data_IF_846032893365
#
_entry.id   IF_846032893365
#
_cell.length_a   1.000
_cell.length_b   1.000
_cell.length_c   1.000
_cell.angle_alpha   90.00
_cell.angle_beta   90.00
_cell.angle_gamma   90.00
#
_symmetry.space_group_name_H-M   'P 1'
#
loop_
_entity.id
_entity.type
_entity.pdbx_description
1 polymer ?
#
# COMPACT_ATOMS: atom_id res chain seq x y z
N UNK A 1 -11.47 -11.74 25.56
CA UNK A 1 -11.45 -12.24 24.16
C UNK A 1 -12.49 -11.64 23.34
N UNK A 2 -12.69 -10.28 22.78
CA UNK A 2 -13.94 -9.43 22.64
C UNK A 2 -14.02 -10.73 21.02
N UNK A 3 -15.26 -11.04 20.94
CA UNK A 3 -15.50 -11.74 19.74
C UNK A 3 -15.45 -10.67 18.79
N UNK A 4 -14.98 -11.03 17.37
CA UNK A 4 -14.35 -10.38 16.25
C UNK A 4 -15.71 -9.82 15.73
N UNK A 5 -16.04 -9.24 15.38
CA UNK A 5 -16.91 -8.16 15.04
C UNK A 5 -17.00 -8.89 13.58
N UNK A 6 -18.70 -9.60 13.10
CA UNK A 6 -18.97 -10.04 12.22
C UNK A 6 -18.59 -8.82 10.70
N UNK A 7 -17.70 -9.60 9.77
CA UNK A 7 -17.86 -9.13 8.86
C UNK A 7 -18.75 -8.53 7.91
N UNK A 8 -18.99 -7.72 7.55
CA UNK A 8 -20.29 -6.89 6.69
C UNK A 8 -19.51 -7.37 5.10
N UNK A 9 -20.39 -8.33 4.20
CA UNK A 9 -20.24 -8.63 2.94
C UNK A 9 -21.77 -8.52 2.54
N UNK A 10 -21.41 -7.44 1.37
CA UNK A 10 -22.93 -7.25 0.38
C UNK A 10 -23.31 -8.37 -0.17
N UNK A 11 -24.49 -8.83 -0.09
CA UNK A 11 -24.98 -9.63 -1.29
C UNK A 11 -24.18 -9.61 -2.84
N UNK A 12 -24.57 -8.33 -2.93
CA UNK A 12 -24.06 -8.09 -4.89
C UNK A 12 -22.22 -8.19 -4.71
N UNK A 13 -21.50 -8.14 -3.95
CA UNK A 13 -20.33 -8.43 -3.80
C UNK A 13 -19.86 -10.32 -3.41
N UNK A 14 -20.61 -10.93 -2.92
CA UNK A 14 -20.87 -12.02 -2.96
C UNK A 14 -21.07 -12.50 -4.38
N UNK A 15 -22.03 -12.04 -5.12
CA UNK A 15 -22.54 -12.69 -6.49
C UNK A 15 -21.53 -11.71 -7.57
N UNK A 16 -21.04 -10.91 -7.39
CA UNK A 16 -19.36 -10.79 -8.38
C UNK A 16 -18.60 -11.32 -7.71
N UNK A 17 -18.39 -11.89 -6.66
CA UNK A 17 -17.33 -12.84 -6.21
C UNK A 17 -17.21 -13.91 -6.74
N UNK A 18 -18.44 -14.49 -6.69
CA UNK A 18 -18.46 -16.25 -7.15
C UNK A 18 -18.15 -15.76 -8.88
N UNK A 19 -18.89 -14.85 -9.60
CA UNK A 19 -18.77 -14.65 -11.02
C UNK A 19 -17.15 -14.84 -11.50
N UNK A 20 -16.13 -14.67 -10.60
CA UNK A 20 -14.66 -14.48 -10.84
C UNK A 20 -13.95 -15.28 -10.28
N UNK A 21 -14.66 -16.49 -9.17
CA UNK A 21 -13.91 -17.27 -8.51
C UNK A 21 -13.68 -18.60 -9.08
N UNK A 22 -12.20 -18.98 -8.71
CA UNK A 22 -11.77 -19.99 -9.69
C UNK A 22 -12.63 -21.55 -8.91
N UNK A 23 -13.05 -22.42 -9.99
CA UNK A 23 -13.66 -23.46 -10.13
C UNK A 23 -12.71 -24.26 -8.19
N UNK A 24 -11.60 -24.49 -8.32
CA UNK A 24 -11.08 -25.01 -7.24
C UNK A 24 -11.42 -24.73 -5.60
N UNK A 25 -11.86 -23.01 -6.07
CA UNK A 25 -12.02 -22.21 -4.40
C UNK A 25 -13.47 -22.47 -4.05
N UNK A 26 -13.85 -22.63 -3.10
CA UNK A 26 -15.28 -22.31 -2.24
C UNK A 26 -15.57 -20.79 -1.08
N UNK A 27 -16.69 -20.81 -2.35
CA UNK A 27 -17.17 -19.13 -1.64
C UNK A 27 -17.48 -19.60 0.09
N UNK A 28 -17.55 -20.47 0.79
CA UNK A 28 -17.80 -20.90 2.09
C UNK A 28 -16.30 -20.69 3.00
N UNK A 29 -14.84 -20.78 1.91
CA UNK A 29 -13.76 -21.00 2.61
C UNK A 29 -13.04 -19.19 2.06
N UNK A 30 -14.19 -18.64 1.16
CA UNK A 30 -13.57 -17.12 0.89
C UNK A 30 -14.08 -16.60 1.93
N UNK A 31 -15.36 -16.79 2.45
CA UNK A 31 -16.29 -16.41 3.46
C UNK A 31 -15.33 -16.20 4.66
N UNK A 32 -15.01 -17.50 5.23
CA UNK A 32 -14.72 -17.59 6.32
C UNK A 32 -12.66 -17.44 6.18
N UNK A 33 -12.16 -16.95 5.16
CA UNK A 33 -10.77 -16.19 4.79
C UNK A 33 -10.88 -14.91 5.56
N UNK A 34 -12.38 -13.88 4.51
CA UNK A 34 -13.00 -12.76 5.24
C UNK A 34 -12.79 -12.53 6.69
N UNK A 35 -13.32 -13.36 7.74
CA UNK A 35 -13.79 -13.40 8.95
C UNK A 35 -12.20 -13.59 9.83
N UNK A 36 -11.20 -14.18 9.35
CA UNK A 36 -10.22 -14.80 10.11
C UNK A 36 -9.50 -13.14 9.82
N UNK A 37 -8.66 -12.91 11.19
CA UNK A 37 -7.79 -11.73 11.40
C UNK A 37 -6.19 -11.78 10.98
N UNK A 38 -6.20 -10.62 10.09
CA UNK A 38 -4.54 -10.81 9.36
C UNK A 38 -3.39 -11.29 10.33
N UNK A 39 -2.35 -11.65 10.20
CA UNK A 39 -1.55 -11.17 10.49
C UNK A 39 -0.89 -10.02 10.90
N UNK A 40 -0.23 -9.97 12.04
CA UNK A 40 0.31 -8.23 12.12
C UNK A 40 1.78 -8.59 11.73
N UNK A 41 1.92 -7.72 11.01
CA UNK A 41 3.24 -7.61 10.26
C UNK A 41 4.11 -6.28 10.71
N UNK A 42 5.42 -5.91 10.10
CA UNK A 42 6.16 -4.59 10.26
C UNK A 42 7.17 -4.85 9.60
N UNK A 43 7.29 -3.51 9.19
CA UNK A 43 8.45 -3.41 8.44
C UNK A 43 9.71 -2.22 8.92
N UNK A 44 10.54 -3.05 9.13
CA UNK A 44 12.26 -2.26 10.04
C UNK A 44 12.26 -1.18 9.05
N UNK A 45 12.85 -0.40 9.53
CA UNK A 45 12.96 1.45 8.83
C UNK A 45 14.47 1.50 8.71
N UNK A 46 14.96 1.35 7.56
CA UNK A 46 16.57 1.02 7.39
C UNK A 46 17.49 2.05 7.06
N UNK A 47 16.33 3.48 7.49
CA UNK A 47 17.36 4.63 7.41
C UNK A 47 17.86 5.19 9.00
N UNK A 48 16.74 4.18 10.02
CA UNK A 48 17.21 3.97 11.11
C UNK A 48 17.78 3.16 12.01
N UNK A 49 17.81 2.20 11.66
CA UNK A 49 18.37 0.63 11.96
C UNK A 49 18.37 -0.41 11.19
N UNK A 50 19.77 -1.07 11.13
CA UNK A 50 19.44 -2.57 10.30
C UNK A 50 18.57 -3.32 10.57
N UNK A 51 18.37 -3.83 9.62
CA UNK A 51 17.48 -4.92 10.06
C UNK A 51 18.55 -6.45 11.42
N UNK A 52 19.74 -6.54 10.84
CA UNK A 52 19.92 -7.17 12.01
C UNK A 52 20.32 -6.49 13.57
N UNK A 53 20.65 -5.41 13.80
CA UNK A 53 20.31 -4.62 15.18
C UNK A 53 19.09 -4.57 15.23
N UNK A 54 18.19 -4.57 14.93
CA UNK A 54 16.56 -4.80 15.11
C UNK A 54 15.96 -5.73 15.72
N UNK A 55 16.44 -6.83 14.68
CA UNK A 55 16.30 -8.29 15.26
C UNK A 55 16.69 -8.39 16.52
N UNK A 56 18.06 -8.12 17.42
CA UNK A 56 19.02 -8.62 17.93
C UNK A 56 17.90 -7.63 19.17
N UNK A 57 17.79 -6.38 19.09
CA UNK A 57 16.94 -5.27 20.09
C UNK A 57 15.75 -6.21 20.31
N UNK A 58 14.88 -6.38 19.55
CA UNK A 58 13.54 -6.74 19.74
C UNK A 58 13.59 -8.47 20.43
N UNK A 59 14.96 -9.17 20.63
CA UNK A 59 14.96 -10.57 21.24
C UNK A 59 14.56 -10.41 22.71
N UNK A 60 14.90 -9.54 23.56
CA UNK A 60 15.02 -8.88 24.87
C UNK A 60 13.30 -8.55 24.94
N UNK A 61 12.48 -8.07 23.62
CA UNK A 61 10.88 -8.52 24.36
C UNK A 61 9.95 -9.83 24.10
N UNK A 62 10.75 -11.04 23.96
CA UNK A 62 9.55 -11.77 23.10
C UNK A 62 9.19 -11.93 22.14
N UNK A 63 9.60 -10.77 21.37
CA UNK A 63 8.96 -10.87 19.74
C UNK A 63 9.49 -11.65 18.49
N UNK A 64 8.55 -12.63 18.47
CA UNK A 64 9.11 -13.79 17.24
C UNK A 64 8.73 -13.09 15.89
N UNK A 65 9.38 -12.83 15.04
CA UNK A 65 9.56 -12.69 13.55
C UNK A 65 9.82 -13.34 12.48
N UNK A 66 9.06 -13.70 11.62
CA UNK A 66 8.89 -14.16 10.76
C UNK A 66 9.40 -13.68 9.45
N UNK A 67 10.24 -13.71 8.73
CA UNK A 67 10.72 -12.91 7.23
C UNK A 67 9.22 -13.05 6.31
N UNK A 68 8.87 -11.46 5.93
CA UNK A 68 8.01 -11.78 4.34
C UNK A 68 8.92 -11.64 3.27
N UNK A 69 8.66 -13.10 1.84
CA UNK A 69 9.40 -13.03 1.36
C UNK A 69 9.75 -12.22 0.03
N UNK A 70 8.72 -11.18 0.16
CA UNK A 70 9.08 -10.39 -1.17
C UNK A 70 9.60 -8.55 -0.41
N UNK A 71 9.98 -8.69 0.84
CA UNK A 71 10.71 -7.57 1.78
C UNK A 71 11.56 -7.89 2.63
N UNK A 72 12.73 -7.70 2.31
CA UNK A 72 14.01 -7.86 3.02
C UNK A 72 13.71 -7.64 5.03
N UNK A 73 13.13 -6.48 4.71
CA UNK A 73 12.89 -5.67 5.50
C UNK A 73 11.56 -5.92 6.39
N UNK A 74 10.95 -7.19 5.78
CA UNK A 74 9.41 -6.85 6.39
C UNK A 74 9.17 -8.15 6.97
N UNK A 75 8.48 -8.56 8.18
CA UNK A 75 8.35 -9.48 9.23
C UNK A 75 6.96 -9.83 9.54
N UNK A 76 6.58 -10.96 9.57
CA UNK A 76 5.40 -11.15 10.26
C UNK A 76 5.90 -10.80 11.81
N UNK A 77 4.94 -10.96 12.50
CA UNK A 77 5.28 -10.54 14.08
C UNK A 77 4.20 -11.15 15.03
N UNK A 78 4.57 -12.18 16.50
CA UNK A 78 4.25 -12.56 17.08
C UNK A 78 4.22 -12.34 18.20
N UNK A 79 3.69 -11.84 19.26
CA UNK A 79 4.23 -11.30 20.76
C UNK A 79 3.02 -12.15 21.84
N UNK A 80 3.71 -12.39 22.98
CA UNK A 80 2.86 -12.67 24.04
C UNK A 80 1.66 -11.96 24.89
N UNK A 81 3.46 -10.53 24.78
CA UNK A 81 1.98 -9.43 25.65
C UNK A 81 1.30 -8.49 24.24
N UNK A 82 0.39 -8.46 24.65
CA UNK A 82 -1.22 -8.06 24.00
C UNK A 82 -1.48 -6.99 24.62
N UNK A 83 -0.81 -6.34 26.08
CA UNK A 83 -1.28 -5.53 26.16
C UNK A 83 -0.59 -4.09 26.39
N UNK A 84 0.37 -4.06 25.70
CA UNK A 84 1.37 -2.34 25.07
C UNK A 84 0.98 -2.73 23.17
N UNK A 85 -0.30 -2.14 23.12
CA UNK A 85 -0.49 -2.22 21.41
C UNK A 85 0.95 -1.91 20.85
N UNK A 86 1.05 -2.22 19.35
CA UNK A 86 2.24 -2.24 18.86
C UNK A 86 3.17 -0.84 18.17
N UNK A 87 1.22 0.18 18.12
CA UNK A 87 1.34 1.59 17.76
C UNK A 87 1.86 2.99 18.96
N UNK A 88 2.42 1.85 20.15
CA UNK A 88 2.58 2.67 21.29
C UNK A 88 3.98 1.76 22.32
N UNK A 89 4.54 1.02 21.17
CA UNK A 89 6.25 0.80 21.36
C UNK A 89 6.91 1.96 21.07
N UNK A 90 7.78 2.20 22.12
CA UNK A 90 9.26 3.32 21.75
C UNK A 90 10.02 2.83 20.50
N UNK A 91 10.16 1.86 20.03
CA UNK A 91 10.78 2.17 18.86
C UNK A 91 9.86 2.15 17.69
N UNK A 92 8.54 1.66 17.37
CA UNK A 92 7.54 2.39 17.08
C UNK A 92 7.03 3.80 16.82
N UNK A 93 7.02 4.60 17.97
CA UNK A 93 7.43 6.04 18.43
C UNK A 93 8.70 6.93 17.60
N UNK A 94 9.55 5.76 18.57
CA UNK A 94 11.32 6.51 17.32
C UNK A 94 11.19 5.92 15.88
N UNK A 95 10.01 5.93 14.89
CA UNK A 95 9.95 5.25 13.98
C UNK A 95 11.52 4.34 13.53
N UNK A 96 11.91 3.29 14.30
CA UNK A 96 12.76 2.23 13.84
C UNK A 96 11.98 1.25 12.86
N UNK A 97 10.69 0.93 13.19
CA UNK A 97 9.84 0.46 12.34
C UNK A 97 8.52 0.93 12.37
N UNK A 98 7.82 0.59 10.83
CA UNK A 98 6.58 0.85 10.40
C UNK A 98 5.74 -0.38 10.69
N UNK A 99 4.42 -0.26 11.26
CA UNK A 99 3.17 -1.22 11.64
C UNK A 99 2.53 -1.38 9.60
N UNK A 100 2.91 -2.62 8.80
CA UNK A 100 2.98 -2.42 7.66
C UNK A 100 2.09 -3.67 7.43
N UNK A 101 0.87 -4.05 6.56
CA UNK A 101 0.56 -5.54 5.89
C UNK A 101 1.58 -5.83 5.20
N UNK A 102 1.87 -6.84 5.08
CA UNK A 102 2.31 -7.91 4.36
C UNK A 102 2.39 -7.95 2.64
N UNK A 103 0.93 -7.85 2.12
CA UNK A 103 1.37 -7.18 1.10
C UNK A 103 1.00 -5.92 0.24
N UNK A 104 1.09 -4.62 1.70
CA UNK A 104 1.05 -3.64 1.11
C UNK A 104 2.53 -3.61 0.64
N UNK A 105 3.57 -4.24 1.48
CA UNK A 105 5.15 -3.91 0.80
C UNK A 105 5.13 -4.38 -0.42
N UNK A 106 4.54 -5.18 -1.07
CA UNK A 106 4.71 -5.84 -2.54
C UNK A 106 4.67 -4.69 -3.32
N UNK A 107 3.97 -3.67 -3.80
CA UNK A 107 4.11 -2.80 -5.09
C UNK A 107 5.36 -2.10 -4.80
N UNK A 108 5.81 -1.83 -3.74
CA UNK A 108 7.17 -0.81 -3.50
C UNK A 108 8.53 -1.69 -4.07
N UNK A 109 8.81 -2.94 -3.45
CA UNK A 109 9.35 -4.48 -3.43
C UNK A 109 9.37 -4.73 -5.40
N UNK A 110 8.11 -4.49 -5.88
CA UNK A 110 8.00 -4.47 -7.37
C UNK A 110 8.73 -3.65 -8.16
N UNK A 111 8.14 -2.34 -7.96
CA UNK A 111 8.95 -1.24 -8.05
C UNK A 111 10.68 -0.99 -8.61
N UNK A 112 11.56 -1.68 -7.06
CA UNK A 112 12.96 -1.60 -7.21
C UNK A 112 13.22 -3.36 -7.90
N UNK A 113 12.03 -4.12 -7.95
CA UNK A 113 13.30 -5.15 -8.83
C UNK A 113 13.13 -4.83 -10.58
N UNK A 114 12.55 -4.25 -10.94
CA UNK A 114 12.50 -4.11 -12.45
C UNK A 114 13.17 -2.21 -12.96
N UNK A 115 14.00 -1.88 -11.66
CA UNK A 115 14.49 -0.25 -12.21
C UNK A 115 16.31 -0.38 -11.59
N UNK A 116 16.91 0.61 -12.24
CA UNK A 116 17.49 0.77 -11.38
C UNK A 116 17.40 1.67 -10.54
N UNK A 117 18.41 2.07 -9.52
CA UNK A 117 18.32 3.07 -8.02
C UNK A 117 17.97 4.28 -8.99
N UNK A 118 16.17 4.54 -8.83
CA UNK A 118 15.25 5.89 -9.53
C UNK A 118 16.10 7.15 -8.47
N UNK A 119 15.87 8.32 -9.36
CA UNK A 119 16.37 9.32 -8.95
C UNK A 119 15.21 10.29 -8.51
N UNK A 120 14.25 10.15 -9.31
CA UNK A 120 12.90 10.81 -9.08
C UNK A 120 11.94 9.97 -9.27
N UNK A 121 11.21 9.91 -8.16
CA UNK A 121 10.29 8.78 -7.92
C UNK A 121 8.28 9.79 -7.36
N UNK A 122 7.55 8.99 -7.82
CA UNK A 122 6.01 9.87 -7.50
C UNK A 122 5.56 8.80 -7.13
N UNK A 123 4.58 9.18 -5.84
CA UNK A 123 3.82 8.50 -4.85
C UNK A 123 2.52 9.27 -5.01
N UNK A 124 1.49 8.35 -6.19
CA UNK A 124 0.64 9.36 -6.69
C UNK A 124 -0.35 9.70 -5.64
N UNK A 125 -0.95 8.33 -4.93
CA UNK A 125 -1.44 8.77 -3.61
C UNK A 125 -1.11 8.15 -2.39
N UNK A 126 -0.03 8.64 -1.82
CA UNK A 126 1.06 8.80 -0.73
C UNK A 126 0.45 8.18 0.47
N UNK A 127 -0.84 8.85 1.14
CA UNK A 127 -1.30 8.46 2.70
C UNK A 127 -1.49 7.05 2.85
N UNK A 128 -1.15 6.34 4.16
CA UNK A 128 -0.56 7.17 5.25
C UNK A 128 0.61 7.42 5.13
N UNK A 129 1.59 7.12 4.34
CA UNK A 129 3.18 7.43 4.14
C UNK A 129 3.80 5.52 4.14
N UNK A 130 3.10 4.44 4.32
CA UNK A 130 3.68 3.28 4.41
C UNK A 130 4.47 2.84 3.29
N UNK A 131 3.82 3.08 2.10
CA UNK A 131 4.66 3.18 0.74
C UNK A 131 6.08 4.04 0.50
N UNK A 132 5.49 5.71 0.40
CA UNK A 132 6.14 6.56 0.65
C UNK A 132 7.98 6.10 1.41
N UNK A 133 7.29 5.70 2.79
CA UNK A 133 8.55 5.84 3.91
C UNK A 133 9.33 4.63 3.53
N UNK A 134 8.84 3.61 2.62
CA UNK A 134 9.48 2.69 2.13
C UNK A 134 10.85 2.69 0.90
N UNK A 135 9.59 3.55 -0.31
CA UNK A 135 10.38 3.39 -1.24
C UNK A 135 11.94 5.00 -0.98
N UNK A 136 11.81 5.78 0.35
CA UNK A 136 12.55 6.85 0.58
C UNK A 136 13.92 5.78 1.34
N UNK A 137 13.09 4.46 2.37
CA UNK A 137 14.54 3.85 2.81
C UNK A 137 15.39 3.04 1.72
N UNK A 138 14.65 2.24 0.60
CA UNK A 138 15.49 1.26 -0.31
C UNK A 138 16.44 2.88 -1.14
N UNK A 139 15.80 4.37 -1.12
CA UNK A 139 16.77 5.06 -2.07
C UNK A 139 17.50 5.57 -0.53
N UNK A 140 18.20 5.05 0.60
CA UNK A 140 18.42 5.69 1.28
C UNK A 140 18.57 7.43 1.57
N UNK A 141 17.57 7.68 1.47
CA UNK A 141 17.35 8.96 1.64
C UNK A 141 17.76 9.75 -0.16
N UNK A 142 18.73 9.10 -0.84
CA UNK A 142 19.03 9.81 -2.25
C UNK A 142 17.99 9.87 -2.69
N UNK A 143 18.39 10.88 -4.11
CA UNK A 143 17.58 11.49 -5.48
C UNK A 143 15.95 11.77 -4.74
N UNK A 144 15.26 11.91 -5.38
CA UNK A 144 13.90 13.16 -4.87
C UNK A 144 12.68 11.96 -5.21
N UNK A 145 11.52 12.10 -4.03
CA UNK A 145 10.45 11.92 -3.80
C UNK A 145 9.15 12.94 -4.00
N UNK A 146 8.49 12.88 -4.53
CA UNK A 146 7.24 13.70 -4.93
C UNK A 146 6.43 12.43 -3.92
N UNK A 147 5.64 12.78 -2.81
CA UNK A 147 4.64 11.88 -2.39
C UNK A 147 3.30 12.94 -2.24
N UNK A 148 2.10 12.68 -2.99
CA UNK A 148 1.08 13.47 -3.31
C UNK A 148 -0.24 12.39 -2.47
N UNK A 149 -0.99 13.48 -1.78
CA UNK A 149 -2.02 12.91 -1.02
C UNK A 149 -3.63 14.08 -1.44
N UNK A 150 -4.55 13.40 -2.09
CA UNK A 150 -5.76 14.37 -2.66
C UNK A 150 -6.14 14.84 -1.52
N UNK A 151 -6.43 14.04 0.06
CA UNK A 151 -7.33 14.43 1.09
C UNK A 151 -6.37 15.75 2.06
N UNK A 152 -6.88 16.95 2.17
CA UNK A 152 -6.11 17.72 3.61
C UNK A 152 -6.11 16.91 4.88
N UNK A 153 -6.99 16.33 5.05
CA UNK A 153 -6.86 15.48 6.52
C UNK A 153 -5.42 14.04 6.59
N UNK A 154 -5.50 13.32 4.89
CA UNK A 154 -4.47 12.43 4.84
C UNK A 154 -3.15 12.68 4.85
N UNK A 155 -2.86 14.35 4.23
CA UNK A 155 -1.76 14.74 4.28
C UNK A 155 -1.02 15.05 5.23
N UNK A 156 -1.59 15.33 6.46
CA UNK A 156 -1.61 15.45 7.62
C UNK A 156 -0.80 14.20 8.13
N UNK A 157 -1.51 13.00 7.84
CA UNK A 157 -1.13 11.55 9.09
C UNK A 157 0.34 11.19 7.97
N UNK A 158 0.60 11.59 6.65
CA UNK A 158 1.57 11.19 5.76
C UNK A 158 2.92 11.95 6.17
N UNK A 159 2.41 13.69 6.55
CA UNK A 159 3.82 14.16 6.81
C UNK A 159 4.27 13.84 8.42
N UNK A 160 3.35 13.40 9.05
CA UNK A 160 3.46 12.95 10.74
C UNK A 160 4.69 11.56 10.30
N UNK A 161 3.98 10.62 9.83
CA UNK A 161 4.81 9.56 9.15
C UNK A 161 6.36 9.62 9.09
N UNK A 162 6.10 10.17 7.61
CA UNK A 162 7.32 10.98 7.06
C UNK A 162 8.46 11.53 8.16
N UNK A 163 8.01 12.57 8.77
CA UNK A 163 9.01 12.71 9.72
C UNK A 163 9.48 11.90 10.64
N UNK A 164 8.52 10.80 11.33
CA UNK A 164 8.71 10.00 12.39
C UNK A 164 9.62 8.83 11.87
N UNK A 165 10.00 8.72 10.69
CA UNK A 165 10.32 7.52 10.05
C UNK A 165 11.82 8.12 9.08
N UNK A 166 11.95 9.45 9.58
CA UNK A 166 13.08 9.96 9.03
C UNK A 166 13.45 10.20 7.82
N UNK A 167 12.58 10.20 6.87
CA UNK A 167 12.35 10.44 5.43
C UNK A 167 12.92 11.81 5.13
N UNK A 168 14.24 12.38 4.36
CA UNK A 168 14.19 13.15 4.40
C UNK A 168 14.75 14.11 2.58
N UNK A 169 14.22 13.04 1.52
CA UNK A 169 14.23 13.42 0.09
C UNK A 169 12.76 13.30 -0.25
N UNK A 170 11.90 14.05 0.57
CA UNK A 170 10.37 14.02 0.31
C UNK A 170 10.07 15.33 0.01
N UNK A 171 8.99 15.68 -1.25
CA UNK A 171 8.48 16.55 -1.73
C UNK A 171 7.10 16.25 -0.90
N UNK A 172 6.55 17.45 -0.28
CA UNK A 172 5.17 16.55 0.01
C UNK A 172 3.89 17.39 -0.67
N UNK A 173 2.99 17.08 -1.54
CA UNK A 173 2.19 17.70 -2.36
C UNK A 173 0.52 17.40 -1.78
N UNK A 174 -0.45 18.24 -2.55
CA UNK A 174 -1.92 18.11 -2.12
C UNK A 174 -2.53 18.61 -3.41
N UNK A 175 -2.59 18.08 -4.51
CA UNK A 175 -3.29 17.70 -5.66
C UNK A 175 -4.03 16.23 -5.80
N UNK A 176 -4.75 17.24 -7.12
CA UNK A 176 -5.61 16.08 -7.67
C UNK A 176 -4.66 15.37 -8.39
N UNK A 177 -3.95 13.55 -8.37
CA UNK A 177 -3.25 13.04 -9.00
C UNK A 177 -3.39 13.17 -10.67
N UNK A 178 -4.57 13.28 -11.10
CA UNK A 178 -4.63 13.80 -12.50
C UNK A 178 -4.06 14.72 -13.11
N UNK A 179 -2.80 15.56 -12.29
CA UNK A 179 -2.55 16.72 -12.84
C UNK A 179 -1.20 16.65 -13.50
N UNK A 180 -0.54 15.44 -13.18
CA UNK A 180 0.74 15.19 -13.07
C UNK A 180 1.54 15.34 -14.06
N UNK A 181 0.74 13.98 -15.26
CA UNK A 181 1.05 13.93 -16.54
C UNK A 181 0.91 15.08 -17.42
N UNK A 182 -0.05 16.78 -17.05
CA UNK A 182 -0.20 17.42 -17.87
C UNK A 182 1.42 18.61 -17.14
N UNK A 183 0.88 18.87 -15.93
CA UNK A 183 1.91 19.60 -15.33
C UNK A 183 3.77 18.97 -15.35
N UNK A 184 4.02 18.01 -15.37
CA UNK A 184 5.37 17.14 -15.36
C UNK A 184 5.52 16.03 -15.95
N UNK A 185 5.29 16.04 -17.43
CA UNK A 185 5.88 15.43 -18.35
C UNK A 185 6.77 14.76 -18.49
N UNK A 186 7.01 13.57 -18.47
CA UNK A 186 8.41 12.69 -18.90
C UNK A 186 9.23 13.45 -17.58
N UNK A 187 9.24 13.55 -16.14
CA UNK A 187 9.51 13.82 -15.18
C UNK A 187 10.11 12.63 -14.24
N UNK A 188 9.42 11.53 -13.83
CA UNK A 188 9.80 10.70 -13.47
C UNK A 188 10.12 9.60 -13.74
N UNK A 189 11.77 8.77 -13.20
CA UNK A 189 11.92 7.67 -13.38
C UNK A 189 11.33 6.75 -12.98
N UNK A 190 10.53 6.55 -11.29
CA UNK A 190 9.30 5.66 -11.09
C UNK A 190 8.61 5.91 -10.45
N UNK A 191 7.40 5.44 -10.53
CA UNK A 191 5.87 5.89 -10.11
C UNK A 191 5.11 4.76 -9.75
N UNK A 192 5.26 5.36 -8.55
CA UNK A 192 3.91 4.23 -7.78
C UNK A 192 2.34 4.73 -7.73
N UNK A 193 1.40 4.26 -8.32
CA UNK A 193 0.49 4.50 -8.38
C UNK A 193 -0.81 3.13 -7.32
N UNK A 194 -0.39 3.52 -6.21
CA UNK A 194 -1.42 2.70 -4.88
C UNK A 194 -3.17 3.26 -4.73
N UNK A 195 -3.61 2.79 -6.08
CA UNK A 195 -4.68 3.73 -6.51
C UNK A 195 -6.34 3.86 -5.00
N UNK A 196 -6.61 4.87 -5.12
CA UNK A 196 -8.06 4.58 -4.34
C UNK A 196 -8.64 3.59 -4.86
N UNK A 197 -9.60 2.56 -4.37
CA UNK A 197 -10.22 1.78 -4.38
C UNK A 197 -11.24 1.63 -3.69
N UNK A 198 -12.30 0.05 -4.08
CA UNK A 198 -13.46 -0.53 -3.45
C UNK A 198 -13.03 -0.95 -2.32
N UNK A 199 -11.68 -1.42 -2.11
CA UNK A 199 -11.72 -1.45 -0.55
C UNK A 199 -11.56 -3.04 -0.25
N UNK A 200 -12.17 -4.07 -1.40
CA UNK A 200 -12.60 -5.06 -0.98
C UNK A 200 -12.08 -5.79 -0.31
N UNK A 201 -10.34 -5.82 -0.44
CA UNK A 201 -9.22 -6.68 0.20
C UNK A 201 -9.19 -5.91 1.74
N UNK A 202 -9.82 -5.14 1.99
CA UNK A 202 -9.53 -4.15 3.68
C UNK A 202 -10.87 -4.85 4.85
N UNK A 203 -11.36 -5.45 4.23
CA UNK A 203 -12.32 -6.33 4.93
C UNK A 203 -12.02 -7.21 6.58
N UNK A 204 -11.13 -7.26 6.42
CA UNK A 204 -10.55 -7.97 7.63
C UNK A 204 -9.39 -7.36 8.76
N UNK A 205 -9.21 -5.92 8.01
CA UNK A 205 -8.76 -4.83 8.95
C UNK A 205 -9.62 -3.96 9.09
N UNK A 206 -10.80 -3.68 8.68
CA UNK A 206 -11.99 -3.13 9.21
C UNK A 206 -13.55 -3.66 8.34
N UNK A 207 -14.22 -3.93 9.94
CA UNK A 207 -15.19 -5.09 8.94
C UNK A 207 -16.45 -4.15 8.62
N UNK A 208 -16.74 -2.39 8.55
CA UNK A 208 -16.93 -1.60 8.03
C UNK A 208 -17.03 -1.31 6.77
N UNK A 209 -15.89 -1.72 6.09
CA UNK A 209 -14.98 -1.35 4.91
C UNK A 209 -16.13 -1.36 3.84
N UNK A 210 -16.70 -2.36 3.24
CA UNK A 210 -18.27 -2.66 2.32
C UNK A 210 -19.15 -1.85 2.73
N UNK A 211 -19.56 -1.20 3.45
CA UNK A 211 -20.74 -0.36 4.63
C UNK A 211 -21.07 0.36 3.00
N UNK A 212 -20.42 0.93 2.26
CA UNK A 212 -21.05 1.77 0.69
C UNK A 212 -20.43 0.77 -0.15
N UNK A 213 -20.09 -0.28 -0.66
CA UNK A 213 -19.94 -1.12 -1.37
C UNK A 213 -20.90 -1.02 -2.43
N UNK A 214 -21.22 -0.73 -3.60
CA UNK A 214 -21.86 -1.42 -4.26
C UNK A 214 -21.55 -1.53 -6.21
N UNK A 215 -21.94 -2.12 -6.88
CA UNK A 215 -21.36 -2.13 -8.39
C UNK A 215 -20.85 -0.74 -9.13
N UNK A 216 -22.15 0.62 -8.86
CA UNK A 216 -21.52 1.89 -8.75
C UNK A 216 -21.11 2.36 -8.41
N UNK A 217 -20.46 2.18 -7.15
CA UNK A 217 -19.45 2.47 -6.84
C UNK A 217 -17.96 2.04 -6.80
N UNK A 218 -17.92 0.96 -7.44
CA UNK A 218 -17.12 0.14 -8.00
C UNK A 218 -16.86 1.07 -9.23
N UNK A 219 -17.52 1.06 -10.35
CA UNK A 219 -17.35 1.92 -11.93
C UNK A 219 -16.69 3.56 -11.57
N UNK A 220 -17.58 3.79 -10.88
CA UNK A 220 -17.09 4.94 -10.33
C UNK A 220 -15.67 5.44 -10.10
N UNK A 221 -15.41 4.79 -9.23
CA UNK A 221 -13.81 4.61 -8.87
C UNK A 221 -12.80 4.33 -9.92
N UNK A 222 -13.69 2.92 -10.69
CA UNK A 222 -12.58 2.94 -11.80
C UNK A 222 -12.64 3.51 -12.92
N UNK A 223 -13.59 4.57 -13.43
CA UNK A 223 -13.20 6.32 -14.17
C UNK A 223 -12.42 6.74 -13.52
N UNK A 224 -12.89 7.03 -11.89
CA UNK A 224 -10.82 7.62 -11.64
C UNK A 224 -9.56 7.31 -11.58
N UNK A 225 -9.38 5.63 -11.38
CA UNK A 225 -8.42 5.15 -11.71
C UNK A 225 -8.07 5.08 -13.19
N UNK A 226 -8.80 5.37 -14.14
CA UNK A 226 -8.71 5.47 -15.84
C UNK A 226 -7.87 6.55 -15.89
N UNK A 227 -8.40 7.94 -15.08
CA UNK A 227 -7.51 8.97 -15.73
C UNK A 227 -6.27 9.11 -14.93
N UNK A 228 -6.15 8.82 -13.46
CA UNK A 228 -5.08 8.80 -12.88
C UNK A 228 -4.09 8.03 -13.49
N UNK A 229 -3.90 6.45 -13.64
CA UNK A 229 -2.74 5.68 -14.36
C UNK A 229 -2.73 6.37 -15.85
N UNK A 230 -3.53 6.95 -16.07
CA UNK A 230 -3.45 7.72 -17.28
C UNK A 230 -2.60 9.44 -17.34
N UNK A 231 -2.88 10.14 -16.39
CA UNK A 231 -1.90 10.85 -15.73
C UNK A 231 -0.60 10.70 -15.27
N UNK A 232 -0.45 9.52 -14.78
CA UNK A 232 0.99 9.05 -14.22
C UNK A 232 1.53 8.44 -15.02
N UNK A 233 1.23 7.78 -16.05
CA UNK A 233 1.71 7.60 -17.76
C UNK A 233 2.72 8.57 -18.26
N UNK A 234 1.76 9.61 -18.58
CA UNK A 234 2.17 10.44 -18.97
C UNK A 234 3.67 11.57 -18.38
N UNK A 235 3.21 11.19 -17.02
CA UNK A 235 4.65 11.60 -15.58
C UNK A 235 5.31 10.86 -16.17
N UNK A 236 5.46 9.79 -16.55
CA UNK A 236 6.46 8.47 -16.42
C UNK A 236 7.77 8.90 -17.71
N UNK A 237 8.86 9.32 -17.17
CA UNK A 237 10.19 9.34 -18.63
C UNK A 237 10.12 8.14 -19.03
N UNK A 238 10.63 8.26 -20.49
CA UNK A 238 11.08 7.56 -21.32
C UNK A 238 11.80 5.98 -20.67
N UNK A 239 11.57 5.13 -20.94
CA UNK A 239 12.61 4.05 -19.66
C UNK A 239 11.99 3.50 -18.66
N UNK A 240 11.21 4.39 -17.64
CA UNK A 240 10.66 4.39 -16.16
C UNK A 240 9.63 3.50 -16.08
N UNK A 241 9.71 2.96 -14.91
CA UNK A 241 8.75 2.02 -14.71
C UNK A 241 7.74 2.47 -13.60
N UNK A 242 6.67 2.11 -13.87
CA UNK A 242 5.28 2.75 -13.18
C UNK A 242 4.74 0.98 -12.24
N UNK A 243 4.38 0.82 -11.11
CA UNK A 243 3.31 0.14 -10.43
C UNK A 243 2.10 0.67 -10.21
N UNK A 244 1.36 0.13 -10.82
CA UNK A 244 -0.26 0.05 -10.58
C UNK A 244 -0.73 -1.32 -9.23
N UNK A 245 -1.23 -0.52 -8.41
CA UNK A 245 -1.64 -1.48 -7.14
C UNK A 245 -3.17 -0.80 -7.03
N UNK A 246 -3.78 -2.03 -6.49
CA UNK A 246 -5.26 -1.56 -5.20
C UNK A 246 -5.21 -2.61 -4.61
N UNK A 247 -6.11 -2.38 -3.38
CA UNK A 247 -6.22 -3.38 -2.33
C UNK A 247 -7.80 -3.89 -2.58
N UNK A 248 -8.55 -4.25 -3.90
CA UNK A 248 -9.48 -4.41 -4.08
C UNK A 248 -9.47 -5.92 -5.00
N UNK A 249 -10.48 -6.78 -4.95
CA UNK A 249 -10.25 -7.98 -6.23
C UNK A 249 -10.66 -7.84 -7.30
N UNK A 250 -12.01 -6.71 -7.84
CA UNK A 250 -12.08 -7.08 -8.90
C UNK A 250 -11.54 -6.84 -10.47
N UNK A 251 -12.15 -7.26 -11.43
CA UNK A 251 -10.99 -7.17 -12.74
C UNK A 251 -11.16 -5.20 -13.20
N UNK A 252 -12.51 -4.96 -12.75
CA UNK A 252 -13.18 -3.46 -13.70
C UNK A 252 -11.76 -2.29 -13.26
N UNK A 253 -11.50 -2.49 -11.52
CA UNK A 253 -10.85 -1.79 -10.85
C UNK A 253 -8.74 -2.03 -11.33
N UNK A 254 -8.56 -3.15 -11.83
CA UNK A 254 -7.33 -4.33 -12.07
C UNK A 254 -6.83 -4.34 -12.95
N UNK A 255 -7.41 -5.53 -14.06
CA UNK A 255 -7.17 -5.83 -15.23
C UNK A 255 -7.42 -4.87 -15.87
N UNK A 256 -8.97 -4.55 -16.44
CA UNK A 256 -9.73 -3.38 -17.11
C UNK A 256 -8.52 -2.39 -17.24
N UNK A 257 -8.35 -1.87 -15.87
CA UNK A 257 -7.47 -0.37 -16.30
C UNK A 257 -5.83 -0.83 -16.77
N UNK A 258 -5.37 -2.01 -16.43
CA UNK A 258 -4.16 -1.51 -16.82
C UNK A 258 -4.17 -2.17 -18.30
N UNK A 259 -5.35 -3.13 -18.91
CA UNK A 259 -5.73 -3.16 -20.38
C UNK A 259 -5.58 -2.48 -21.34
N UNK A 260 -6.92 -1.19 -20.55
CA UNK A 260 -6.92 0.02 -20.95
C UNK A 260 -5.94 0.83 -21.17
N UNK A 261 -5.02 1.00 -20.62
CA UNK A 261 -3.57 1.79 -20.81
C UNK A 261 -2.79 1.57 -21.94
N UNK A 262 -2.56 -0.23 -22.02
CA UNK A 262 -1.88 -0.77 -22.84
C UNK A 262 -2.69 -0.92 -24.65
N UNK A 263 -3.91 -0.85 -24.17
CA UNK A 263 -4.66 -0.74 -25.54
C UNK A 263 -4.61 0.54 -26.16
N UNK A 264 -3.78 1.72 -25.70
CA UNK A 264 -3.95 3.43 -26.13
C UNK A 264 -2.25 3.34 -26.32
N UNK A 265 -1.80 2.83 -25.79
CA UNK A 265 -0.25 2.93 -25.72
C UNK A 265 0.56 2.37 -25.99
N UNK A 266 0.32 0.66 -26.09
CA UNK A 266 1.44 -0.34 -26.27
C UNK A 266 1.75 -0.75 -27.54
#
# INVERSE_FOLDING_TARGET
VAKPASVFLPPAFLDATRAIMPADLSMDDFIAACQRPLRRSLRVNTLKISVADFQALVQDYDWQLEPIPWCAEGFWIERKDEELRLGSAAEHLSGLFYIQEASSMLPVSALFTETEMPRRVLDVAAAPGSKTTQIAALMNNQGGIVANEYSASRVKVLHANISRCGVKNVALTHFDGRVFGAALPESFDAILLDAPCSGEGVVRKDPDAMSNWSPSSVAAIADTQRELIDSAFHALAPGGVMVYSTCTLNAQENQQIVNGLLATYG
#
